data_IF_910600551204
#
_entry.id   IF_910600551204
#
_cell.length_a   1.000
_cell.length_b   1.000
_cell.length_c   1.000
_cell.angle_alpha   90.00
_cell.angle_beta   90.00
_cell.angle_gamma   90.00
#
_symmetry.space_group_name_H-M   'P 1'
#
loop_
_entity.id
_entity.type
_entity.pdbx_description
1 polymer ?
#
# COMPACT_ATOMS: atom_id res chain seq x y z
N UNK A 1 10.34 15.17 -14.69
CA UNK A 1 10.00 16.27 -15.53
C UNK A 1 8.40 16.48 -14.95
N UNK A 2 8.17 17.52 -13.79
CA UNK A 2 6.90 17.49 -13.05
C UNK A 2 6.19 18.20 -13.59
N UNK A 3 4.94 18.00 -14.04
CA UNK A 3 4.02 18.28 -14.24
C UNK A 3 2.85 18.90 -13.39
N UNK A 4 2.53 20.03 -12.48
CA UNK A 4 1.54 20.32 -11.41
C UNK A 4 0.56 20.82 -12.20
N UNK A 5 -0.23 19.90 -12.02
CA UNK A 5 -1.84 21.17 -12.23
C UNK A 5 -2.61 20.90 -11.00
N UNK A 6 -2.75 22.11 -11.07
CA UNK A 6 -3.58 22.81 -9.88
C UNK A 6 -4.44 23.16 -9.99
N UNK A 7 -5.52 22.05 -10.04
CA UNK A 7 -7.35 21.48 -9.92
C UNK A 7 -7.29 20.89 -8.61
N UNK A 8 -8.03 21.78 -7.68
CA UNK A 8 -8.52 21.79 -6.76
C UNK A 8 -8.92 20.04 -5.83
N UNK A 9 -8.22 19.16 -5.53
CA UNK A 9 -8.29 17.81 -6.39
C UNK A 9 -7.19 16.97 -5.43
N UNK A 10 -6.76 17.52 -4.55
CA UNK A 10 -5.44 16.86 -3.33
C UNK A 10 -5.68 15.20 -2.74
N UNK A 11 -7.06 14.68 -2.94
CA UNK A 11 -6.99 13.36 -3.24
C UNK A 11 -7.33 12.52 -4.19
N UNK A 12 -6.94 13.53 -5.39
CA UNK A 12 -6.81 12.56 -6.84
C UNK A 12 -5.44 11.70 -7.11
N UNK A 13 -4.31 12.23 -6.25
CA UNK A 13 -3.17 11.83 -6.16
C UNK A 13 -2.73 10.83 -5.38
N UNK A 14 -3.38 10.47 -4.87
CA UNK A 14 -3.71 8.92 -4.13
C UNK A 14 -3.67 8.00 -5.09
N UNK A 15 -5.10 8.21 -5.89
CA UNK A 15 -5.92 7.47 -6.91
C UNK A 15 -4.51 7.00 -7.87
N UNK A 16 -3.38 7.64 -8.19
CA UNK A 16 -2.29 7.16 -9.20
C UNK A 16 -1.86 6.33 -9.03
N UNK A 17 -1.04 6.36 -7.48
CA UNK A 17 -0.07 5.99 -6.99
C UNK A 17 -0.48 4.26 -7.11
N UNK A 18 -1.81 4.42 -6.31
CA UNK A 18 -2.09 2.85 -6.01
C UNK A 18 -2.98 2.44 -7.63
N UNK A 19 -2.77 3.07 -8.41
CA UNK A 19 -3.21 2.55 -9.87
C UNK A 19 -1.99 2.07 -10.60
N UNK A 20 -0.78 2.89 -10.09
CA UNK A 20 0.29 2.51 -11.31
C UNK A 20 1.08 1.52 -10.85
N UNK A 21 1.29 1.34 -9.71
CA UNK A 21 2.31 0.27 -9.04
C UNK A 21 1.53 -0.97 -8.85
N UNK A 22 2.24 -2.20 -9.16
CA UNK A 22 1.23 -3.24 -9.25
C UNK A 22 1.77 -4.21 -7.63
N UNK A 23 2.25 -3.38 -7.13
CA UNK A 23 1.84 -3.65 -5.96
C UNK A 23 2.09 -2.33 -4.51
N UNK A 24 1.94 -2.56 -3.08
CA UNK A 24 1.86 -0.87 -2.27
C UNK A 24 2.59 -1.67 -1.15
N UNK A 25 3.56 -0.71 -0.76
CA UNK A 25 4.21 -0.56 0.14
C UNK A 25 4.18 0.51 1.30
N UNK A 26 3.27 0.07 2.34
CA UNK A 26 2.92 1.22 3.38
C UNK A 26 4.03 2.05 4.57
N UNK A 27 4.47 2.59 5.09
CA UNK A 27 5.21 3.41 5.86
C UNK A 27 4.38 4.05 6.46
N UNK A 28 4.47 3.72 7.89
CA UNK A 28 3.96 4.67 9.18
C UNK A 28 2.59 5.01 8.70
N UNK A 29 2.44 5.90 8.80
CA UNK A 29 0.86 6.91 7.81
C UNK A 29 -0.23 7.18 8.95
N UNK A 30 -0.79 7.75 8.76
CA UNK A 30 -2.07 8.49 9.17
C UNK A 30 -3.12 7.97 8.38
N UNK A 31 -4.74 9.02 8.32
CA UNK A 31 -5.95 8.35 7.59
C UNK A 31 -5.60 8.76 6.02
N UNK A 32 -4.52 9.31 5.34
CA UNK A 32 -4.04 9.18 4.06
C UNK A 32 -3.44 7.71 3.65
N UNK A 33 -2.76 7.55 4.19
CA UNK A 33 -1.86 6.07 4.56
C UNK A 33 -3.15 5.14 4.17
N UNK A 34 -4.28 5.02 5.05
CA UNK A 34 -5.21 4.20 5.32
C UNK A 34 -6.31 3.89 4.00
N UNK A 35 -6.50 5.51 3.58
CA UNK A 35 -7.20 5.34 2.08
C UNK A 35 -6.35 4.68 0.81
N UNK A 36 -4.72 4.84 0.98
CA UNK A 36 -3.94 4.33 -0.10
C UNK A 36 -3.67 2.83 0.00
N UNK A 37 -4.22 2.65 1.29
CA UNK A 37 -4.10 0.57 1.58
C UNK A 37 -5.45 0.59 1.04
N UNK A 38 -6.36 0.86 1.55
CA UNK A 38 -7.74 0.38 1.38
C UNK A 38 -7.96 0.64 -0.35
N UNK A 39 -7.18 1.62 -1.18
CA UNK A 39 -7.51 1.40 -2.54
C UNK A 39 -6.58 0.13 -3.27
N UNK A 40 -5.28 0.09 -2.57
CA UNK A 40 -4.67 -0.83 -3.14
C UNK A 40 -5.35 -2.35 -3.20
N UNK A 41 -6.32 -2.36 -2.07
CA UNK A 41 -6.69 -3.39 -1.44
C UNK A 41 -7.76 -3.74 -2.53
N UNK A 42 -8.80 -2.62 -2.62
CA UNK A 42 -9.88 -2.81 -3.54
C UNK A 42 -9.84 -3.06 -4.79
N UNK A 43 -8.62 -2.56 -5.55
CA UNK A 43 -7.58 -2.83 -6.58
C UNK A 43 -7.30 -3.81 -6.91
N UNK A 44 -6.90 -5.29 -6.24
CA UNK A 44 -6.80 -6.79 -6.13
C UNK A 44 -5.35 -6.96 -6.33
N UNK A 45 -4.31 -5.64 -5.86
CA UNK A 45 -2.88 -5.61 -4.96
C UNK A 45 -3.03 -5.96 -4.33
N UNK A 46 -1.19 -6.65 -3.82
CA UNK A 46 -0.36 -6.50 -2.91
C UNK A 46 -0.52 -5.29 -1.83
N UNK A 47 -1.00 -5.42 -0.66
CA UNK A 47 -0.39 -4.56 -0.08
C UNK A 47 0.48 -4.89 1.09
N UNK A 48 1.75 -4.23 1.29
CA UNK A 48 3.08 -4.51 2.49
C UNK A 48 3.01 -3.77 2.99
N UNK A 49 2.93 -4.21 4.55
CA UNK A 49 3.40 -2.87 5.92
C UNK A 49 4.76 -3.09 6.45
N UNK A 50 5.58 -2.12 6.43
CA UNK A 50 6.77 -1.96 7.14
C UNK A 50 5.94 -1.94 8.91
N UNK A 51 6.08 -2.92 9.03
CA UNK A 51 5.27 -3.35 10.68
C UNK A 51 6.63 -2.09 11.62
N UNK A 52 7.78 -1.66 11.62
CA UNK A 52 8.26 -1.28 12.23
C UNK A 52 8.05 0.70 12.25
N UNK A 53 7.56 0.69 10.92
CA UNK A 53 7.16 2.29 10.75
C UNK A 53 6.12 2.54 11.61
N UNK A 54 5.45 1.75 12.53
CA UNK A 54 4.22 2.46 13.05
C UNK A 54 3.05 2.73 12.15
N UNK A 55 2.14 3.62 13.08
CA UNK A 55 0.66 4.14 12.65
C UNK A 55 -0.32 3.24 11.50
N UNK A 56 -0.88 3.00 10.35
CA UNK A 56 -1.92 2.12 9.70
C UNK A 56 -1.13 1.14 9.40
N UNK A 57 0.18 1.15 8.68
CA UNK A 57 1.15 0.01 8.25
C UNK A 57 1.18 -0.91 9.27
N UNK A 58 1.06 -0.46 10.52
CA UNK A 58 1.62 -1.63 11.85
C UNK A 58 0.33 -2.36 12.05
N UNK A 59 -0.88 -1.12 12.25
CA UNK A 59 -1.91 -1.81 13.01
C UNK A 59 -2.43 -3.05 12.38
N UNK A 60 -2.52 -2.66 10.42
CA UNK A 60 -3.16 -3.45 9.29
C UNK A 60 -2.61 -5.04 9.18
N UNK A 61 -0.96 -4.67 9.74
CA UNK A 61 0.24 -5.72 9.36
C UNK A 61 -0.77 -7.44 9.80
N UNK A 62 -0.88 -8.12 8.76
CA UNK A 62 -1.45 -9.24 9.71
C UNK A 62 -2.71 -9.89 9.49
N UNK A 63 -3.44 -8.49 8.84
CA UNK A 63 -4.50 -8.79 9.20
C UNK A 63 -5.60 -8.03 7.61
N UNK A 64 -6.85 -8.54 7.69
CA UNK A 64 -7.29 -8.05 6.38
C UNK A 64 -7.83 -6.99 6.80
N UNK A 65 -7.90 -6.06 5.07
CA UNK A 65 -8.77 -4.52 5.19
C UNK A 65 -10.27 -5.22 5.19
N UNK A 66 -10.74 -5.90 5.02
CA UNK A 66 -12.14 -6.41 4.91
C UNK A 66 -12.40 -7.69 4.16
N UNK A 67 -13.76 -8.14 4.62
CA UNK A 67 -14.02 -9.34 3.77
C UNK A 67 -13.93 -9.69 2.67
N UNK A 68 -13.68 -8.99 1.78
CA UNK A 68 -14.21 -9.26 0.08
C UNK A 68 -12.71 -10.05 -0.34
N UNK A 69 -11.37 -9.91 0.47
CA UNK A 69 -10.09 -10.64 0.12
C UNK A 69 -9.89 -11.50 0.90
N UNK A 70 -8.92 -12.51 0.22
CA UNK A 70 -8.68 -13.68 1.07
C UNK A 70 -7.14 -13.61 1.90
N UNK A 71 -6.58 -12.68 0.98
CA UNK A 71 -5.12 -12.44 1.61
C UNK A 71 -5.15 -11.33 2.57
N UNK A 72 -3.92 -10.99 3.10
CA UNK A 72 -3.72 -10.24 4.11
C UNK A 72 -2.56 -9.15 3.66
N UNK A 73 -2.77 -7.82 4.88
CA UNK A 73 -1.79 -7.21 4.16
C UNK A 73 -0.42 -7.83 4.72
N UNK A 74 0.79 -7.99 3.79
CA UNK A 74 1.83 -8.31 4.67
C UNK A 74 2.91 -8.13 5.59
N UNK A 75 3.26 -8.33 6.13
CA UNK A 75 4.12 -7.56 6.74
C UNK A 75 5.69 -8.07 6.11
N UNK A 76 6.47 -6.90 6.39
CA UNK A 76 7.59 -6.57 6.22
C UNK A 76 8.15 -6.20 7.73
N UNK A 77 9.74 -6.22 8.08
CA UNK A 77 10.46 -5.50 9.16
C UNK A 77 11.50 -4.51 8.39
N UNK A 78 11.45 -4.66 7.21
CA UNK A 78 12.44 -4.02 6.94
C UNK A 78 12.10 -3.34 5.10
N UNK A 79 12.95 -2.32 4.58
CA UNK A 79 12.35 -1.57 2.95
C UNK A 79 12.75 -3.03 2.38
N UNK A 80 14.21 -3.69 2.20
CA UNK A 80 14.43 -4.88 1.72
C UNK A 80 13.40 -6.13 1.62
N UNK A 81 13.27 -6.77 2.81
CA UNK A 81 12.06 -7.34 2.95
C UNK A 81 10.92 -7.09 2.23
N UNK A 82 10.21 -5.83 2.46
CA UNK A 82 9.17 -5.30 2.02
C UNK A 82 9.19 -4.99 0.32
N UNK A 83 10.08 -4.59 -0.52
CA UNK A 83 10.49 -4.86 -1.88
C UNK A 83 10.72 -6.58 -2.44
N UNK A 84 11.30 -7.27 -1.18
CA UNK A 84 10.89 -8.86 -1.59
C UNK A 84 9.98 -9.41 -1.67
N UNK A 85 9.17 -8.78 -0.52
CA UNK A 85 7.90 -9.39 -0.88
C UNK A 85 6.57 -9.54 -1.70
N UNK A 86 6.90 -8.20 -2.24
CA UNK A 86 6.10 -7.48 -3.07
C UNK A 86 6.79 -8.19 -4.49
N UNK A 87 7.32 -8.16 -4.65
CA UNK A 87 8.12 -9.37 -6.26
C UNK A 87 7.80 -10.30 -6.41
N UNK A 88 7.75 -10.93 -4.70
CA UNK A 88 6.85 -12.44 -4.64
C UNK A 88 5.58 -12.78 -4.92
N UNK A 89 5.17 -11.78 -3.81
CA UNK A 89 3.20 -11.41 -4.21
C UNK A 89 3.06 -11.27 -6.07
N UNK A 90 3.67 -10.43 -6.90
CA UNK A 90 3.28 -10.40 -7.89
C UNK A 90 4.03 -11.21 -8.95
N UNK A 91 4.83 -12.50 -8.03
CA UNK A 91 5.08 -13.76 -9.68
C UNK A 91 6.65 -13.59 -10.09
N UNK A 92 6.98 -12.32 -10.09
CA UNK A 92 8.01 -11.72 -10.74
C UNK A 92 9.64 -12.51 -10.34
N UNK A 93 9.72 -13.81 -9.82
CA UNK A 93 10.94 -14.08 -9.12
C UNK A 93 11.47 -15.64 -9.49
#
# INVERSE_FOLDING_TARGET
MDVVIPTGFGHARNYLVAKTGDAVIAVAGSAGTLSEMAIAWFSDRPVIAIVPSGGWAERLAGSKIDDRRQDKVIPAETAAEAVQKAVEALGWG
#
